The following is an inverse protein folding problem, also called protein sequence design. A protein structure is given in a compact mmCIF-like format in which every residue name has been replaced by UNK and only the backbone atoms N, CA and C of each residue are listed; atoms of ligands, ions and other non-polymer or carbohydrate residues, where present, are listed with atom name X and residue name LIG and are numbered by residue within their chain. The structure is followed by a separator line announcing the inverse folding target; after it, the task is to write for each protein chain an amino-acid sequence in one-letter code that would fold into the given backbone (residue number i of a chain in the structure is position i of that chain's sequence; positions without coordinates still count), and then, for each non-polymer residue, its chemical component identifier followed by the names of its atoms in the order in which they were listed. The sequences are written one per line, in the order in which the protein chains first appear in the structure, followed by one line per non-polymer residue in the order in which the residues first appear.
data_IF_914170766071
#
_entry.id   IF_914170766071
#
_cell.length_a   1.000
_cell.length_b   1.000
_cell.length_c   1.000
_cell.angle_alpha   90.00
_cell.angle_beta   90.00
_cell.angle_gamma   90.00
#
_symmetry.space_group_name_H-M   'P 1'
#
loop_
_entity.id
_entity.type
_entity.pdbx_description
1 polymer ?
#
# COMPACT_ATOMS: atom_id res chain seq x y z
N UNK A 1 2.80 -6.29 0.73
CA UNK A 1 3.10 -5.19 -0.41
C UNK A 1 2.17 -4.19 -0.44
N UNK A 2 2.24 -2.87 -0.88
CA UNK A 2 1.32 -1.46 -0.51
C UNK A 2 1.40 -0.79 -1.28
N UNK A 3 0.75 -0.48 -2.28
CA UNK A 3 1.27 1.08 -2.75
C UNK A 3 0.76 2.36 -2.26
N UNK A 4 1.71 3.16 -1.67
CA UNK A 4 0.57 3.87 -0.36
C UNK A 4 1.70 5.50 -0.71
N UNK A 5 0.72 6.22 -1.54
CA UNK A 5 0.92 7.50 -2.18
C UNK A 5 0.85 8.55 -0.23
N UNK A 6 1.95 8.76 0.03
CA UNK A 6 1.78 9.50 1.30
C UNK A 6 2.16 11.38 0.96
N UNK A 7 1.64 12.08 1.91
CA UNK A 7 1.54 13.78 1.76
C UNK A 7 1.87 14.19 3.04
N UNK A 8 2.44 15.47 3.27
CA UNK A 8 2.09 16.40 4.41
C UNK A 8 1.71 17.10 4.23
N UNK A 9 0.32 17.54 5.53
CA UNK A 9 -0.68 18.76 5.95
C UNK A 9 0.03 19.80 6.64
N UNK A 10 0.45 20.58 6.25
CA UNK A 10 1.32 22.00 7.60
C UNK A 10 0.83 22.11 7.84
N UNK A 11 -1.02 22.42 8.09
CA UNK A 11 -2.17 23.15 8.63
C UNK A 11 -2.30 22.19 10.04
N UNK A 12 -2.84 22.21 11.26
CA UNK A 12 -3.16 22.11 12.17
C UNK A 12 -4.90 21.68 12.13
N UNK A 13 -5.00 20.79 12.00
CA UNK A 13 -6.70 20.32 11.72
C UNK A 13 -7.36 20.10 12.94
N UNK A 14 -7.91 20.70 13.53
CA UNK A 14 -9.19 19.73 14.35
C UNK A 14 -9.87 18.57 13.29
N UNK A 15 -9.84 17.83 14.02
CA UNK A 15 -10.48 16.34 13.39
C UNK A 15 -12.02 16.83 12.84
N UNK A 16 -12.27 17.05 12.09
CA UNK A 16 -13.53 17.49 11.09
C UNK A 16 -13.38 16.09 10.26
N UNK A 17 -14.85 15.06 10.40
CA UNK A 17 -14.80 14.40 9.52
C UNK A 17 -15.95 14.38 8.54
N UNK A 18 -15.81 15.03 7.38
CA UNK A 18 -14.83 13.69 6.63
C UNK A 18 -13.54 14.50 6.31
N UNK A 19 -12.75 14.02 6.54
CA UNK A 19 -10.82 14.60 6.60
C UNK A 19 -10.45 14.78 5.02
N UNK A 20 -10.56 15.99 4.86
CA UNK A 20 -9.78 16.54 3.10
C UNK A 20 -8.70 16.51 2.66
N UNK A 21 -8.46 16.40 1.85
CA UNK A 21 -6.80 17.08 1.28
C UNK A 21 -6.70 17.09 -0.10
N UNK A 22 -5.93 17.49 -0.57
CA UNK A 22 -5.45 18.12 -2.09
C UNK A 22 -4.22 16.83 -2.94
N UNK A 23 -5.22 15.89 -3.47
CA UNK A 23 -4.51 14.90 -4.20
C UNK A 23 -4.09 15.10 -6.05
N UNK A 24 -3.29 14.19 -6.52
CA UNK A 24 -3.45 14.23 -7.62
C UNK A 24 -4.83 13.45 -8.28
N UNK A 25 -5.36 13.55 -9.36
CA UNK A 25 -6.06 12.81 -9.80
C UNK A 25 -5.68 11.85 -10.26
N UNK A 26 -4.59 11.80 -11.17
CA UNK A 26 -4.96 10.45 -12.24
C UNK A 26 -3.53 9.29 -11.40
N UNK A 27 -3.05 9.81 -10.20
CA UNK A 27 -2.64 9.01 -8.75
C UNK A 27 -3.53 8.28 -7.87
N UNK A 28 -4.53 9.24 -7.56
CA UNK A 28 -5.83 8.45 -7.45
C UNK A 28 -6.87 7.32 -8.10
N UNK A 29 -6.73 7.92 -9.66
CA UNK A 29 -7.44 7.17 -10.26
C UNK A 29 -6.47 5.14 -10.65
N UNK A 30 -5.59 5.80 -10.81
CA UNK A 30 -4.50 4.42 -10.91
C UNK A 30 -4.31 3.56 -9.74
N UNK A 31 -4.51 4.73 -8.35
CA UNK A 31 -4.68 3.47 -7.02
C UNK A 31 -6.07 3.01 -6.79
N UNK A 32 -7.43 3.29 -7.32
CA UNK A 32 -8.71 3.20 -6.70
C UNK A 32 -9.13 2.46 -7.98
N UNK A 33 -8.61 2.08 -9.25
CA UNK A 33 -9.18 1.98 -10.22
C UNK A 33 -8.32 0.35 -10.61
N UNK A 34 -6.99 0.48 -10.16
CA UNK A 34 -5.94 -0.77 -10.58
C UNK A 34 -5.98 -1.29 -11.78
N UNK A 35 -5.76 -0.36 -12.89
CA UNK A 35 -5.49 -0.97 -14.05
C UNK A 35 -4.15 -1.96 -13.99
N UNK A 36 -4.24 -2.65 -15.15
CA UNK A 36 -3.10 -3.02 -15.94
C UNK A 36 -2.05 -1.72 -16.65
N UNK A 37 -0.97 -2.48 -15.76
CA UNK A 37 0.05 -0.87 -16.75
C UNK A 37 0.85 -1.54 -17.66
N UNK A 38 1.09 -0.94 -18.29
CA UNK A 38 2.14 -0.74 -19.55
C UNK A 38 3.23 0.17 -19.01
N UNK A 39 4.19 -0.57 -18.72
CA UNK A 39 5.47 -0.23 -17.90
C UNK A 39 6.26 0.21 -19.27
N UNK A 40 6.38 1.86 -19.32
CA UNK A 40 6.83 2.07 -20.22
C UNK A 40 8.64 2.86 -19.79
N UNK A 41 8.78 2.50 -18.93
CA UNK A 41 10.06 2.90 -17.35
C UNK A 41 10.97 1.47 -17.79
N UNK A 42 12.37 1.70 -17.41
CA UNK A 42 12.91 1.39 -17.35
C UNK A 42 13.00 0.23 -15.73
N UNK A 43 11.87 0.46 -15.30
CA UNK A 43 11.88 -0.21 -14.20
C UNK A 43 11.31 -1.49 -14.31
N UNK A 44 10.78 -1.88 -15.35
CA UNK A 44 10.04 -3.09 -15.78
C UNK A 44 8.94 -3.94 -14.97
N UNK A 45 8.10 -2.76 -13.98
CA UNK A 45 7.10 -3.26 -13.73
C UNK A 45 6.42 -4.54 -14.31
N UNK A 46 5.58 -5.69 -13.72
CA UNK A 46 4.91 -6.58 -13.78
C UNK A 46 3.34 -5.48 -14.46
N UNK A 47 3.33 -5.93 -15.44
CA UNK A 47 1.76 -5.63 -15.84
C UNK A 47 0.56 -5.26 -15.03
N UNK A 48 0.54 -6.46 -14.35
CA UNK A 48 -0.63 -6.38 -13.23
C UNK A 48 -0.18 -6.30 -12.07
N UNK A 49 0.91 -5.09 -11.31
CA UNK A 49 1.29 -5.19 -10.26
C UNK A 49 0.65 -4.57 -9.26
N UNK A 50 -0.46 -4.12 -9.69
CA UNK A 50 -1.35 -3.53 -9.39
C UNK A 50 -2.53 -4.06 -8.91
N UNK A 51 -3.09 -5.04 -9.34
CA UNK A 51 -4.11 -5.89 -9.71
C UNK A 51 -3.93 -7.44 -9.84
N UNK A 52 -3.52 -7.65 -9.37
CA UNK A 52 -2.69 -9.29 -9.26
C UNK A 52 -3.65 -9.96 -7.68
N UNK A 53 -4.12 -9.02 -6.53
CA UNK A 53 -4.86 -9.59 -5.45
C UNK A 53 -5.88 -8.40 -5.49
N UNK A 54 -6.76 -9.13 -4.69
CA UNK A 54 -8.05 -8.17 -4.63
C UNK A 54 -8.21 -7.10 -3.26
N UNK A 55 -6.83 -7.34 -2.71
CA UNK A 55 -6.71 -6.47 -1.61
C UNK A 55 -6.88 -5.51 -1.72
N UNK A 56 -7.47 -3.91 -0.67
CA UNK A 56 -7.62 -2.91 -0.82
C UNK A 56 -6.62 -1.97 -0.41
N UNK A 57 -5.80 -2.88 0.37
CA UNK A 57 -4.47 -2.35 0.87
C UNK A 57 -3.47 -1.83 -0.30
N UNK A 58 -3.83 -2.51 -1.51
CA UNK A 58 -2.81 -2.39 -3.15
C UNK A 58 -3.09 -0.90 -3.33
N UNK A 59 -3.82 -0.53 -3.16
CA UNK A 59 -4.26 1.21 -3.39
C UNK A 59 -4.60 2.06 -2.60
N UNK A 60 -3.82 2.53 -1.59
CA UNK A 60 -3.76 3.68 -0.91
C UNK A 60 -3.10 4.94 -0.71
N UNK A 61 -3.72 5.97 0.14
CA UNK A 61 -3.61 6.88 0.15
C UNK A 61 -3.25 7.09 2.10
N UNK A 62 -1.78 8.18 2.46
CA UNK A 62 -1.70 8.72 3.13
C UNK A 62 -1.52 10.02 3.69
N UNK A 63 -2.15 10.69 4.52
CA UNK A 63 -1.72 11.64 4.93
C UNK A 63 -1.38 12.21 6.51
N UNK A 64 -0.50 12.39 6.47
CA UNK A 64 0.43 13.01 7.83
C UNK A 64 -0.13 14.41 8.13
N UNK A 65 -0.82 14.07 9.27
CA UNK A 65 -1.28 16.13 9.79
C UNK A 65 -0.80 16.21 11.05
N UNK A 66 -0.98 17.49 11.93
CA UNK A 66 -1.19 17.92 13.08
C UNK A 66 -2.44 17.85 13.96
N UNK A 67 -2.51 17.45 14.77
CA UNK A 67 -4.57 17.44 15.21
C UNK A 67 -4.78 18.60 16.17
N UNK A 68 -6.04 18.62 16.63
CA UNK A 68 -6.16 19.78 17.37
C UNK A 68 -4.72 20.52 18.62
N UNK A 69 -4.13 19.26 19.03
CA UNK A 69 -3.19 19.06 20.06
C UNK A 69 -1.70 19.59 19.38
N UNK A 70 -1.98 19.43 18.27
CA UNK A 70 -0.54 19.73 17.13
C UNK A 70 0.62 18.49 17.39
N UNK A 71 -0.18 17.66 17.86
CA UNK A 71 0.56 16.45 17.53
C UNK A 71 0.38 15.91 16.20
N UNK A 72 1.61 14.96 15.88
CA UNK A 72 1.92 14.26 14.49
C UNK A 72 1.16 13.16 14.57
N UNK A 73 -0.31 12.97 13.46
CA UNK A 73 -0.85 12.04 13.43
C UNK A 73 -0.92 11.82 12.31
N UNK A 74 -1.54 10.51 11.28
CA UNK A 74 -1.74 9.65 10.00
C UNK A 74 -3.17 9.72 9.78
N UNK A 75 -3.60 10.05 8.33
CA UNK A 75 -4.54 9.60 7.98
C UNK A 75 -4.30 8.44 6.75
N UNK A 76 -4.61 7.26 7.15
CA UNK A 76 -4.23 6.30 5.85
C UNK A 76 -5.76 5.62 5.50
N UNK A 77 -5.68 5.79 4.16
CA UNK A 77 -7.38 4.76 3.78
C UNK A 77 -7.46 4.22 1.93
N UNK A 78 -7.95 3.71 1.67
CA UNK A 78 -7.42 2.65 0.68
C UNK A 78 -7.99 3.70 -0.21
N UNK A 79 -7.32 3.81 -1.37
CA UNK A 79 -8.31 4.71 -2.25
C UNK A 79 -9.52 4.26 -2.78
N UNK A 80 -9.72 3.08 -3.14
CA UNK A 80 -11.62 2.53 -3.59
C UNK A 80 -12.12 3.41 -2.52
N UNK A 81 -12.09 3.70 -0.91
CA UNK A 81 -12.76 4.62 -0.04
C UNK A 81 -13.16 6.02 -0.23
N UNK A 82 -11.96 6.47 -0.85
CA UNK A 82 -12.14 8.19 -1.15
C UNK A 82 -12.93 8.60 -2.09
N UNK A 83 -13.49 9.41 -1.24
CA UNK A 83 -14.53 10.00 -2.50
C UNK A 83 -13.67 11.23 -2.80
N UNK A 84 -14.19 11.37 -4.15
CA UNK A 84 -13.58 13.09 -4.91
C UNK A 84 -14.96 13.30 -5.78
N UNK A 85 -14.72 15.01 -5.78
CA UNK A 85 -15.47 15.88 -6.44
C UNK A 85 -15.41 16.09 -7.79
N UNK A 86 -16.08 15.11 -8.87
CA UNK A 86 -16.13 15.62 -10.13
C UNK A 86 -16.11 17.08 -10.58
N UNK A 87 -14.77 17.65 -10.95
CA UNK A 87 -14.84 18.68 -11.47
C UNK A 87 -14.27 18.98 -12.70
N UNK A 88 -14.99 18.63 -13.95
CA UNK A 88 -14.43 19.18 -14.91
C UNK A 88 -13.17 18.19 -15.52
N UNK A 89 -13.24 18.25 -17.23
CA UNK A 89 -12.57 17.48 -18.18
C UNK A 89 -10.98 17.34 -17.81
N UNK A 90 -10.10 18.52 -17.19
CA UNK A 90 -9.20 18.73 -16.83
C UNK A 90 -8.15 17.23 -16.47
N UNK A 91 -7.59 16.43 -17.39
CA UNK A 91 -6.53 15.40 -16.81
C UNK A 91 -5.05 15.88 -16.31
N UNK A 92 -5.33 15.50 -15.10
CA UNK A 92 -3.60 16.16 -14.28
C UNK A 92 -3.79 17.25 -13.16
N UNK A 93 -4.93 17.15 -12.63
CA UNK A 93 -4.58 18.95 -11.79
C UNK A 93 -4.97 18.00 -10.36
N UNK A 94 -4.98 18.81 -9.40
CA UNK A 94 -4.63 18.68 -7.99
C UNK A 94 -6.46 18.23 -7.31
N UNK A 95 -7.10 17.70 -6.90
CA UNK A 95 -8.54 17.53 -6.19
C UNK A 95 -8.80 17.40 -4.89
N UNK A 96 -9.64 18.37 -4.34
CA UNK A 96 -9.86 17.56 -3.50
C UNK A 96 -10.28 16.23 -2.76
N UNK A 97 -9.69 15.67 -2.66
CA UNK A 97 -9.83 13.92 -2.23
C UNK A 97 -10.63 14.14 -0.68
N UNK A 98 -11.19 13.58 -0.24
CA UNK A 98 -12.12 12.94 0.73
C UNK A 98 -12.37 11.76 1.25
N UNK A 99 -11.51 11.66 2.47
CA UNK A 99 -11.95 10.08 3.18
C UNK A 99 -13.47 10.18 3.73
N UNK A 100 -13.98 9.08 3.98
CA UNK A 100 -14.85 8.16 4.34
C UNK A 100 -15.25 8.92 5.58
N UNK A 101 -16.63 9.11 5.84
CA UNK A 101 -17.07 10.01 7.17
C UNK A 101 -16.23 8.93 8.08
N UNK A 102 -16.07 9.28 9.04
CA UNK A 102 -15.64 8.04 9.93
C UNK A 102 -14.97 8.93 11.13
N UNK A 103 -15.23 8.80 12.47
CA UNK A 103 -14.64 8.94 14.03
C UNK A 103 -13.70 8.45 14.37
N UNK A 104 -12.41 8.67 14.56
CA UNK A 104 -11.30 8.14 14.76
C UNK A 104 -11.23 6.43 14.46
N UNK A 105 -11.91 6.43 13.51
CA UNK A 105 -11.55 4.47 13.52
C UNK A 105 -10.89 3.78 13.19
N UNK A 106 -10.21 2.78 13.45
CA UNK A 106 -10.07 1.38 12.59
C UNK A 106 -10.85 0.95 11.65
N UNK A 107 -10.83 0.69 10.22
CA UNK A 107 -11.61 -0.02 9.76
C UNK A 107 -11.34 -1.00 9.22
N UNK A 108 -11.60 -2.17 9.11
CA UNK A 108 -11.03 -3.29 8.76
C UNK A 108 -12.39 -4.40 7.56
N UNK A 109 -11.59 -4.40 6.32
CA UNK A 109 -12.53 -5.25 5.30
C UNK A 109 -11.87 -6.54 5.39
N UNK A 110 -13.00 -7.60 5.43
CA UNK A 110 -12.79 -9.12 5.25
C UNK A 110 -12.67 -9.70 3.74
N UNK A 111 -11.55 -10.03 3.26
CA UNK A 111 -11.19 -10.69 1.97
C UNK A 111 -11.52 -12.02 1.84
N UNK A 112 -11.98 -12.68 0.69
CA UNK A 112 -13.05 -13.27 0.68
C UNK A 112 -11.79 -14.61 -0.27
N UNK A 113 -11.91 -15.92 0.16
CA UNK A 113 -11.13 -17.14 -0.09
C UNK A 113 -10.47 -17.77 1.13
N UNK A 114 -10.06 -16.49 1.97
CA UNK A 114 -9.44 -17.41 3.44
C UNK A 114 -9.09 -16.70 4.69
N UNK A 115 -10.28 -15.70 4.73
CA UNK A 115 -10.57 -14.78 5.88
C UNK A 115 -9.72 -14.31 6.63
N UNK A 116 -9.20 -13.55 5.72
CA UNK A 116 -8.01 -12.16 5.13
C UNK A 116 -9.18 -11.08 5.86
N UNK A 117 -8.25 -10.26 7.13
CA UNK A 117 -8.60 -9.02 7.56
C UNK A 117 -7.54 -7.70 6.73
N UNK A 118 -8.22 -6.58 6.61
CA UNK A 118 -6.98 -5.43 6.22
C UNK A 118 -7.54 -4.54 6.52
N UNK A 119 -6.73 -3.54 7.19
CA UNK A 119 -6.63 -2.07 7.25
C UNK A 119 -7.09 -1.50 6.29
N UNK A 120 -8.30 -0.83 6.13
CA UNK A 120 -8.88 -0.16 4.52
C UNK A 120 -8.67 1.07 5.48
N UNK A 121 -9.12 1.90 6.74
CA UNK A 121 -8.67 3.41 6.76
C UNK A 121 -8.66 3.46 8.38
N UNK A 122 -7.53 4.73 8.39
CA UNK A 122 -7.56 4.55 10.19
C UNK A 122 -6.76 6.50 9.99
N UNK A 123 -7.41 6.97 10.96
CA UNK A 123 -6.67 8.54 11.26
C UNK A 123 -6.32 8.66 12.65
N UNK A 124 -5.31 7.28 12.66
CA UNK A 124 -4.55 7.63 13.93
C UNK A 124 -3.33 6.83 12.90
N UNK A 125 -1.91 7.51 13.76
CA UNK A 125 -0.74 6.17 13.59
C UNK A 125 -0.28 5.38 14.09
N UNK A 126 -1.16 5.46 15.57
CA UNK A 126 -0.78 4.60 16.40
C UNK A 126 -1.92 2.83 15.67
N UNK A 127 -2.97 2.82 15.14
CA UNK A 127 -3.93 2.17 14.66
C UNK A 127 -2.88 1.84 13.48
N UNK A 128 -2.52 2.82 12.94
CA UNK A 128 -1.50 2.54 11.08
C UNK A 128 -0.56 1.33 11.73
N UNK A 129 0.57 1.97 12.89
CA UNK A 129 1.48 1.56 13.18
C UNK A 129 1.54 0.04 13.67
N UNK A 130 0.59 -0.33 14.78
CA UNK A 130 -0.33 -1.28 14.81
C UNK A 130 -0.57 -2.48 13.48
N UNK A 131 -1.03 -1.71 12.79
CA UNK A 131 -1.68 -2.77 11.13
C UNK A 131 -0.40 -3.42 10.59
N UNK A 132 0.45 -2.47 10.61
CA UNK A 132 1.57 -2.76 9.66
C UNK A 132 2.44 -3.75 10.27
N UNK A 133 2.80 -3.48 11.95
CA UNK A 133 3.38 -4.88 12.64
C UNK A 133 3.11 -5.55 12.84
N UNK A 134 1.21 -5.87 12.55
CA UNK A 134 0.50 -7.13 12.85
C UNK A 134 0.13 -7.68 11.25
N UNK A 135 0.49 -6.84 10.44
CA UNK A 135 0.59 -7.64 8.88
C UNK A 135 -0.72 -7.34 8.68
N UNK A 136 -1.46 -6.62 8.99
CA UNK A 136 -2.65 -6.21 9.00
C UNK A 136 -2.82 -5.38 7.51
N UNK A 137 -2.14 -5.04 7.33
CA UNK A 137 -1.87 -3.72 6.23
C UNK A 137 -0.94 -4.30 5.31
N UNK A 138 -1.53 -4.28 3.65
CA UNK A 138 -0.89 -5.04 2.43
C UNK A 138 -1.03 -6.30 2.45
N UNK A 139 -0.78 -6.32 0.81
CA UNK A 139 -0.86 -7.56 0.28
C UNK A 139 -0.36 -8.63 0.56
N UNK A 140 -0.11 -9.88 -0.12
CA UNK A 140 0.71 -10.87 0.38
C UNK A 140 1.38 -10.88 -1.53
N UNK A 141 2.81 -11.14 -1.45
CA UNK A 141 3.65 -11.09 -3.00
C UNK A 141 3.54 -12.23 -3.36
N UNK A 142 3.61 -13.46 -2.56
CA UNK A 142 4.40 -14.70 -2.62
C UNK A 142 3.22 -15.58 -3.63
N UNK A 143 1.99 -14.49 -3.88
CA UNK A 143 0.95 -15.45 -4.57
C UNK A 143 1.28 -14.81 -5.96
N UNK A 144 1.83 -13.78 -6.22
CA UNK A 144 1.89 -13.78 -7.83
C UNK A 144 3.52 -13.45 -8.14
N UNK A 145 3.51 -14.49 -9.00
CA UNK A 145 5.11 -15.52 -9.88
C UNK A 145 6.01 -14.09 -10.40
N UNK A 146 4.81 -13.05 -11.39
CA UNK A 146 5.73 -11.66 -11.71
C UNK A 146 6.12 -11.25 -11.11
N UNK A 147 5.34 -11.00 -10.05
CA UNK A 147 5.73 -9.53 -8.78
C UNK A 147 7.02 -10.33 -8.20
N UNK A 148 7.28 -11.94 -7.64
CA UNK A 148 8.10 -12.38 -7.13
C UNK A 148 9.84 -12.43 -8.28
N UNK A 149 9.30 -12.75 -9.60
CA UNK A 149 10.02 -12.63 -10.15
C UNK A 149 11.05 -11.00 -10.74
N UNK A 150 10.01 -10.02 -10.60
CA UNK A 150 10.53 -8.77 -10.97
C UNK A 150 11.59 -8.31 -9.32
N UNK A 151 10.45 -8.74 -8.04
CA UNK A 151 11.75 -8.20 -6.88
C UNK A 151 12.71 -9.39 -6.85
N UNK A 152 12.61 -10.42 -7.19
CA UNK A 152 14.09 -11.02 -6.91
C UNK A 152 14.64 -10.25 -7.80
N UNK A 153 15.07 -9.75 -9.11
CA UNK A 153 15.70 -9.09 -10.58
C UNK A 153 16.36 -7.79 -9.32
N UNK A 154 15.29 -6.96 -9.38
CA UNK A 154 15.65 -5.65 -8.71
C UNK A 154 16.42 -5.87 -7.06
N UNK A 155 16.01 -7.01 -6.38
CA UNK A 155 17.23 -7.06 -5.25
C UNK A 155 18.61 -7.92 -5.79
N UNK A 156 18.10 -8.38 -6.76
CA UNK A 156 19.43 -9.18 -6.86
C UNK A 156 20.49 -8.05 -7.65
N UNK A 157 20.19 -7.56 -8.61
CA UNK A 157 20.84 -6.04 -8.95
C UNK A 157 21.62 -4.85 -8.05
N UNK A 158 20.79 -4.84 -7.03
CA UNK A 158 21.29 -4.04 -5.76
C UNK A 158 21.97 -5.16 -4.82
N UNK A 159 22.03 -6.19 -4.52
CA UNK A 159 22.80 -7.44 -3.78
C UNK A 159 23.90 -7.56 -3.22
N UNK A 160 25.14 -6.34 -4.10
CA UNK A 160 26.68 -6.19 -4.35
C UNK A 160 27.42 -5.98 -2.98
N UNK A 161 26.64 -5.95 -1.58
CA UNK A 161 27.08 -5.81 -0.38
C UNK A 161 26.28 -5.43 0.53
N UNK A 162 25.09 -6.03 0.65
CA UNK A 162 24.26 -5.95 1.64
C UNK A 162 23.55 -7.41 2.03
N UNK A 163 23.92 -8.10 3.57
CA UNK A 163 23.74 -9.52 4.38
C UNK A 163 22.32 -9.22 3.97
N UNK A 164 21.57 -8.11 4.61
CA UNK A 164 19.95 -8.77 4.69
C UNK A 164 19.59 -8.69 3.13
N UNK A 165 19.66 -8.04 2.07
CA UNK A 165 19.30 -8.58 0.99
C UNK A 165 19.80 -9.31 0.24
N UNK A 166 21.11 -10.38 0.45
CA UNK A 166 21.16 -11.71 0.41
C UNK A 166 20.21 -12.62 1.10
N UNK A 167 19.76 -12.42 2.38
CA UNK A 167 19.09 -13.38 2.96
C UNK A 167 17.35 -13.28 2.77
N UNK A 168 16.95 -11.73 2.50
CA UNK A 168 15.93 -11.93 1.28
C UNK A 168 15.63 -12.08 -0.18
N UNK A 169 16.56 -12.56 -0.56
CA UNK A 169 17.17 -13.04 -2.15
C UNK A 169 16.71 -14.84 -1.78
N UNK A 170 17.52 -15.25 -0.92
CA UNK A 170 17.66 -16.69 -0.73
C UNK A 170 16.56 -17.13 -0.14
N UNK A 171 15.35 -16.42 1.02
CA UNK A 171 14.14 -16.38 0.84
C UNK A 171 13.07 -16.64 -0.50
N UNK A 172 13.45 -15.48 -0.89
CA UNK A 172 12.54 -15.66 -2.55
C UNK A 172 13.16 -17.05 -3.41
N UNK A 173 14.29 -17.41 -3.46
CA UNK A 173 14.84 -18.89 -4.30
C UNK A 173 14.11 -20.08 -3.35
N UNK A 174 14.13 -19.97 -1.91
CA UNK A 174 13.04 -21.08 -1.66
C UNK A 174 12.06 -21.45 -1.65
N UNK A 175 11.23 -19.91 -1.53
CA UNK A 175 10.25 -19.87 -2.24
C UNK A 175 9.67 -20.49 -3.57
N UNK A 176 10.54 -19.76 -4.60
CA UNK A 176 10.09 -20.42 -5.85
C UNK A 176 10.30 -21.97 -6.02
N UNK A 177 11.37 -22.81 -5.46
CA UNK A 177 11.52 -24.03 -5.55
C UNK A 177 10.92 -24.86 -4.87
N UNK A 178 9.85 -24.28 -4.13
CA UNK A 178 8.75 -25.13 -2.90
C UNK A 178 7.46 -24.54 -3.21
N UNK A 179 6.70 -24.73 -4.39
CA UNK A 179 5.63 -23.81 -4.68
C UNK A 179 4.28 -24.52 -4.41
N UNK A 180 4.76 -26.10 -3.40
CA UNK A 180 3.64 -26.52 -2.94
C UNK A 180 3.27 -26.77 -1.53
N UNK A 181 3.69 -25.22 -0.60
CA UNK A 181 3.69 -24.59 0.65
C UNK A 181 2.06 -24.56 0.82
N UNK A 182 0.78 -24.41 -0.05
CA UNK A 182 -0.11 -24.54 0.28
C UNK A 182 -1.60 -25.87 0.06
N UNK A 183 -0.27 -26.79 -0.11
CA UNK A 183 -1.36 -28.20 0.10
C UNK A 183 -0.84 -29.16 1.16
N UNK A 184 -0.39 -28.52 2.10
CA UNK A 184 -0.58 -28.84 3.64
C UNK A 184 -1.10 -28.35 4.12
N UNK A 185 -2.09 -29.48 4.86
CA UNK A 185 -2.65 -28.89 6.04
C UNK A 185 -2.43 -28.44 7.31
N UNK A 186 -0.78 -28.27 7.37
CA UNK A 186 -0.19 -27.56 8.43
C UNK A 186 -0.79 -25.88 8.50
N UNK A 187 -0.83 -25.46 9.37
CA UNK A 187 -0.83 -23.70 9.23
C UNK A 187 0.69 -22.99 8.80
N UNK A 188 0.41 -23.03 7.71
CA UNK A 188 1.65 -22.57 6.46
C UNK A 188 1.31 -20.89 6.99
N UNK A 189 2.31 -20.41 7.49
CA UNK A 189 2.88 -18.84 8.17
C UNK A 189 2.85 -18.57 6.79
N UNK A 190 2.47 -18.03 6.30
CA UNK A 190 1.96 -17.42 4.94
C UNK A 190 3.73 -15.92 5.38
N UNK A 191 4.36 -15.93 4.98
CA UNK A 191 5.77 -15.15 5.48
C UNK A 191 4.92 -13.58 4.91
N UNK A 192 4.50 -13.03 5.26
CA UNK A 192 4.09 -11.60 5.25
C UNK A 192 5.39 -10.69 4.87
N UNK A 193 5.28 -10.29 3.90
CA UNK A 193 6.46 -9.30 3.21
C UNK A 193 5.88 -7.95 3.35
N UNK A 194 6.38 -6.85 4.15
CA UNK A 194 6.07 -5.78 4.44
C UNK A 194 7.68 -4.91 2.95
N UNK A 195 6.98 -4.47 2.06
CA UNK A 195 8.18 -3.43 1.18
C UNK A 195 7.83 -2.07 1.43
N UNK A 196 8.67 -1.74 2.43
CA UNK A 196 8.87 0.21 2.44
C UNK A 196 9.70 0.57 1.44
N UNK A 197 9.44 1.19 0.54
CA UNK A 197 10.01 2.14 -0.24
C UNK A 197 10.28 3.62 0.23
N UNK A 198 11.62 3.73 0.84
CA UNK A 198 11.94 5.23 1.33
C UNK A 198 12.46 5.68 0.11
N UNK A 199 11.77 6.82 -0.41
CA UNK A 199 12.36 7.48 -1.04
C UNK A 199 13.83 8.03 -0.40
N UNK A 200 14.71 8.08 -1.20
CA UNK A 200 15.97 9.22 -0.50
C UNK A 200 15.84 10.73 -1.38
N UNK A 201 15.69 11.76 0.07
CA UNK A 201 15.45 12.45 -0.61
C UNK A 201 16.04 13.26 -1.89
N UNK A 202 14.94 14.12 -2.92
CA UNK A 202 15.59 14.76 -3.77
C UNK A 202 16.48 15.66 -3.36
N UNK A 203 17.85 15.07 -3.78
CA UNK A 203 19.33 16.08 -3.89
C UNK A 203 19.04 17.90 -4.04
#
# INVERSE_FOLDING_TARGET
MTFLQTKYEKKTKNLVSPFKFKGEYFQYELLSERPEINDNSSLGLPKDILSFMDYETIGTFGVFYKDGLKEINFAYCSAKKINYRKRTNKKRQPRTLTFPNISFSESLSQINRQNHFELVTTLDIDCFTFSILNLITGTDIVRNINVLNYLFKLFSNISKKNYNINEFIDFLKNFFNNPNFENNNEEVTIPRILLVNVDEKPK
#
